data_IF_576115087559
#
_entry.id   IF_576115087559
#
_cell.length_a   1.000
_cell.length_b   1.000
_cell.length_c   1.000
_cell.angle_alpha   90.00
_cell.angle_beta   90.00
_cell.angle_gamma   90.00
#
_symmetry.space_group_name_H-M   'P 1'
#
loop_
_entity.id
_entity.type
_entity.pdbx_description
1 polymer ?
#
# COMPACT_ATOMS: atom_id res chain seq x y z
N UNK A 1 18.07 11.69 15.25
CA UNK A 1 17.87 10.37 13.85
C UNK A 1 16.82 10.05 14.16
N UNK A 2 16.35 9.12 15.43
CA UNK A 2 15.22 8.06 15.48
C UNK A 2 13.96 9.37 15.64
N UNK A 3 14.12 9.97 16.33
CA UNK A 3 13.34 11.57 16.06
C UNK A 3 12.99 12.09 14.88
N UNK A 4 13.95 12.23 14.17
CA UNK A 4 13.89 12.97 12.80
C UNK A 4 13.52 12.13 11.76
N UNK A 5 13.49 10.47 11.98
CA UNK A 5 12.60 9.84 11.10
C UNK A 5 11.68 10.09 11.01
N UNK A 6 10.48 9.99 12.38
CA UNK A 6 9.41 10.34 12.63
C UNK A 6 8.87 11.61 12.60
N UNK A 7 9.72 12.74 12.66
CA UNK A 7 9.47 13.89 11.93
C UNK A 7 9.45 14.51 11.04
N UNK A 8 9.87 13.17 9.80
CA UNK A 8 9.68 13.61 8.23
C UNK A 8 8.37 12.78 8.26
N UNK A 9 7.73 11.81 9.08
CA UNK A 9 6.63 11.11 8.45
C UNK A 9 6.90 9.72 8.24
N UNK A 10 8.02 9.34 8.11
CA UNK A 10 8.25 7.80 7.60
C UNK A 10 7.80 6.90 8.68
N UNK A 11 6.76 6.11 8.48
CA UNK A 11 6.61 5.30 9.44
C UNK A 11 7.25 3.89 9.42
N UNK A 12 7.39 3.13 10.56
CA UNK A 12 8.36 1.94 10.65
C UNK A 12 7.77 0.59 9.90
N UNK A 13 8.54 0.05 8.89
CA UNK A 13 8.07 -0.95 7.84
C UNK A 13 8.17 -2.45 9.05
N UNK A 14 6.83 -2.82 8.61
CA UNK A 14 6.62 -3.85 9.60
C UNK A 14 6.67 -5.18 8.60
N UNK A 15 6.69 -5.07 7.59
CA UNK A 15 7.03 -6.11 6.88
C UNK A 15 5.81 -5.89 5.18
N UNK A 16 4.89 -4.84 5.37
CA UNK A 16 3.70 -4.21 4.53
C UNK A 16 4.79 -3.51 3.64
N UNK A 17 4.46 -3.76 2.21
CA UNK A 17 4.78 -2.60 1.41
C UNK A 17 6.32 -1.96 1.23
N UNK A 18 7.10 -2.84 1.10
CA UNK A 18 8.70 -2.82 1.09
C UNK A 18 8.79 -2.00 0.24
N UNK A 19 8.49 -1.92 -1.07
CA UNK A 19 8.92 -1.13 -2.32
C UNK A 19 8.26 0.50 -1.59
N UNK A 20 7.10 0.67 -1.24
CA UNK A 20 6.90 2.10 -0.92
C UNK A 20 8.18 2.89 0.58
N UNK A 21 7.93 1.98 0.70
CA UNK A 21 9.00 1.88 2.51
C UNK A 21 10.50 2.26 1.78
N UNK A 22 10.83 1.86 1.08
CA UNK A 22 12.50 1.73 0.24
C UNK A 22 12.36 2.92 -0.02
N UNK A 23 11.33 2.94 -1.21
CA UNK A 23 11.01 4.33 -2.19
C UNK A 23 11.74 5.68 -0.50
N UNK A 24 10.34 5.57 0.26
CA UNK A 24 10.68 6.89 0.89
C UNK A 24 11.83 6.62 1.81
N UNK A 25 12.61 5.96 2.22
CA UNK A 25 14.15 5.84 2.96
C UNK A 25 15.22 6.43 2.04
N UNK A 26 15.17 5.79 0.67
CA UNK A 26 15.74 6.22 -0.56
C UNK A 26 16.07 7.96 -0.83
N UNK A 27 14.64 8.24 -0.96
CA UNK A 27 14.56 9.73 -0.96
C UNK A 27 14.90 10.35 0.39
N UNK A 28 15.01 10.15 1.06
CA UNK A 28 15.18 10.62 2.52
C UNK A 28 16.54 10.44 2.10
N UNK A 29 17.55 9.36 1.99
CA UNK A 29 18.66 9.41 2.08
C UNK A 29 19.53 10.44 0.87
N UNK A 30 19.05 10.35 -0.32
CA UNK A 30 19.32 11.54 -1.15
C UNK A 30 19.07 12.59 -0.92
N UNK A 31 17.90 13.11 -0.19
CA UNK A 31 18.01 14.97 0.41
C UNK A 31 18.82 14.72 1.42
N UNK A 32 19.22 14.61 1.66
CA UNK A 32 20.25 13.82 3.22
C UNK A 32 22.15 14.00 2.36
N UNK A 33 21.92 13.58 1.24
CA UNK A 33 23.38 13.20 0.64
C UNK A 33 23.91 11.90 1.28
N UNK A 34 22.99 11.51 1.89
CA UNK A 34 23.92 10.19 2.46
C UNK A 34 23.37 8.60 1.84
N UNK A 35 23.17 8.61 0.52
CA UNK A 35 22.72 7.55 -0.12
C UNK A 35 23.94 6.79 -0.93
N UNK A 36 25.04 7.12 -0.49
CA UNK A 36 26.26 6.27 -1.20
C UNK A 36 26.24 4.86 -0.57
N UNK A 37 26.36 4.68 0.63
CA UNK A 37 26.46 3.53 1.00
C UNK A 37 25.35 2.33 0.47
N UNK A 38 23.96 2.99 -0.16
CA UNK A 38 22.96 1.72 -0.87
C UNK A 38 23.72 1.04 -2.17
N UNK A 39 24.70 2.13 -2.61
CA UNK A 39 25.24 1.93 -4.42
C UNK A 39 26.44 0.22 -3.67
N UNK A 40 26.50 -0.29 -2.39
CA UNK A 40 27.29 -1.22 -1.50
C UNK A 40 28.84 -1.22 -1.89
N UNK A 41 29.64 0.04 -2.36
CA UNK A 41 30.76 0.24 -2.90
C UNK A 41 31.48 1.40 -2.34
N UNK A 42 32.55 1.24 -1.77
CA UNK A 42 33.06 2.99 -1.60
C UNK A 42 33.76 3.32 -2.57
N UNK A 43 33.18 4.55 -2.88
CA UNK A 43 33.62 5.83 -4.02
C UNK A 43 35.48 5.74 -3.97
N UNK A 44 35.91 5.60 -5.19
CA UNK A 44 37.62 5.85 -4.85
C UNK A 44 38.14 6.70 -4.94
N UNK A 45 37.58 7.91 -4.72
CA UNK A 45 37.82 9.22 -4.28
C UNK A 45 37.64 9.54 -2.89
N UNK A 46 37.22 8.50 -1.61
CA UNK A 46 36.99 8.97 0.21
C UNK A 46 37.51 7.79 0.47
N UNK A 47 38.31 8.24 1.59
CA UNK A 47 39.07 7.61 2.53
C UNK A 47 37.97 6.41 3.22
N UNK A 48 39.02 5.37 3.60
CA UNK A 48 38.14 4.35 4.53
C UNK A 48 37.34 4.43 5.70
N UNK A 49 37.75 5.33 6.51
CA UNK A 49 37.53 5.58 7.99
C UNK A 49 36.03 7.13 7.49
N UNK A 50 36.12 7.45 6.52
CA UNK A 50 35.10 8.06 6.01
C UNK A 50 33.72 7.60 5.84
N UNK A 51 33.77 6.06 4.75
CA UNK A 51 33.43 5.10 4.32
C UNK A 51 32.73 4.77 5.09
N UNK A 52 33.14 3.70 6.41
CA UNK A 52 32.94 3.30 7.23
C UNK A 52 32.07 4.04 8.50
N UNK A 53 32.37 5.37 8.77
CA UNK A 53 31.43 6.63 9.22
C UNK A 53 29.99 6.52 8.56
N UNK A 54 30.39 7.15 7.28
CA UNK A 54 28.90 6.92 6.45
C UNK A 54 28.03 5.83 6.29
N UNK A 55 29.07 4.81 5.76
CA UNK A 55 28.10 3.57 5.95
C UNK A 55 27.32 3.14 7.53
N UNK A 56 28.46 3.39 8.99
CA UNK A 56 27.55 3.28 9.76
C UNK A 56 26.20 4.15 10.24
N UNK A 57 26.37 5.49 9.50
CA UNK A 57 25.17 5.90 9.71
C UNK A 57 23.75 5.91 9.14
N UNK A 58 24.04 5.77 7.44
CA UNK A 58 23.52 5.19 6.76
C UNK A 58 22.19 3.76 7.79
N UNK A 59 23.35 2.94 7.89
CA UNK A 59 22.91 1.54 8.55
C UNK A 59 22.09 2.10 9.61
N UNK A 60 22.60 2.65 10.69
CA UNK A 60 21.76 3.28 11.76
C UNK A 60 20.61 4.32 11.17
N UNK A 61 20.01 4.54 10.26
CA UNK A 61 18.94 5.27 9.88
C UNK A 61 18.18 4.30 9.65
N UNK A 62 18.35 3.45 8.66
CA UNK A 62 17.78 2.34 7.72
C UNK A 62 16.89 1.49 8.79
N UNK A 63 18.15 1.23 9.86
CA UNK A 63 17.50 0.17 11.69
C UNK A 63 16.50 0.97 12.31
N UNK A 64 16.55 2.22 12.28
CA UNK A 64 15.90 3.17 13.16
C UNK A 64 14.40 3.20 12.35
N UNK A 65 14.22 3.17 11.44
CA UNK A 65 13.18 2.94 10.51
C UNK A 65 12.69 1.70 10.33
N UNK A 66 12.92 0.45 11.02
CA UNK A 66 12.53 -0.90 10.84
C UNK A 66 11.31 -1.09 12.00
N UNK A 67 10.31 -1.65 12.42
CA UNK A 67 9.59 -2.18 13.39
C UNK A 67 10.66 -3.51 13.87
N UNK A 68 10.35 -3.59 15.22
CA UNK A 68 11.14 -4.63 16.30
C UNK A 68 11.11 -5.95 15.76
N UNK A 69 9.82 -6.15 14.78
CA UNK A 69 10.12 -7.92 14.49
C UNK A 69 11.03 -7.62 13.23
N UNK A 70 10.85 -6.65 11.97
CA UNK A 70 11.83 -6.84 11.64
C UNK A 70 13.04 -6.45 11.22
N UNK A 71 13.37 -5.61 12.63
CA UNK A 71 14.87 -5.22 12.61
C UNK A 71 15.29 -6.86 13.50
N UNK A 72 14.45 -7.04 14.15
CA UNK A 72 15.06 -8.69 14.68
C UNK A 72 15.74 -9.66 13.60
N UNK A 73 15.48 -9.79 12.72
CA UNK A 73 15.77 -10.59 11.11
C UNK A 73 16.76 -10.36 10.90
N UNK A 74 17.34 -8.94 10.75
CA UNK A 74 18.57 -8.38 10.02
C UNK A 74 19.05 -7.65 11.10
N UNK A 75 19.74 -8.22 12.04
CA UNK A 75 20.25 -7.66 13.54
C UNK A 75 22.05 -8.30 12.98
N UNK A 76 22.28 -8.72 12.23
CA UNK A 76 23.23 -9.58 11.60
C UNK A 76 24.11 -9.05 11.11
N UNK A 77 23.29 -8.32 9.72
CA UNK A 77 24.27 -7.60 8.45
C UNK A 77 24.68 -5.94 8.76
N UNK A 78 26.26 -5.86 8.89
CA UNK A 78 27.03 -5.14 9.27
C UNK A 78 27.24 -3.86 8.31
N UNK A 79 26.44 -4.25 7.20
CA UNK A 79 26.60 -2.95 6.54
C UNK A 79 25.57 -2.81 6.06
N UNK A 80 25.29 -1.09 5.30
CA UNK A 80 23.86 -0.90 4.24
C UNK A 80 23.53 -1.71 3.60
N UNK A 81 24.71 -2.12 2.57
CA UNK A 81 24.36 -3.12 1.28
C UNK A 81 23.73 -4.31 1.46
N UNK A 82 24.42 -5.02 2.94
CA UNK A 82 23.71 -6.26 2.81
C UNK A 82 22.40 -6.55 3.59
N UNK A 83 22.10 -5.16 4.74
CA UNK A 83 20.92 -4.99 5.11
C UNK A 83 20.56 -5.30 4.35
N UNK A 84 20.35 -3.93 3.34
CA UNK A 84 19.07 -3.81 2.20
C UNK A 84 19.73 -4.90 1.27
N UNK A 85 20.30 -5.98 1.04
CA UNK A 85 20.16 -7.06 -0.25
C UNK A 85 18.93 -8.34 1.01
N UNK A 86 19.33 -8.27 2.06
CA UNK A 86 18.70 -9.60 3.13
C UNK A 86 17.26 -8.52 3.40
N UNK A 87 16.68 -7.48 3.10
CA UNK A 87 15.16 -7.13 3.10
C UNK A 87 14.88 -7.37 1.57
N UNK A 88 15.54 -7.38 0.82
CA UNK A 88 15.09 -7.22 -0.54
C UNK A 88 14.80 -8.67 -0.51
N UNK A 89 15.96 -9.42 -0.69
CA UNK A 89 16.05 -11.19 -0.63
C UNK A 89 14.41 -11.22 0.07
N UNK A 90 14.10 -10.95 1.34
CA UNK A 90 12.59 -11.40 1.72
C UNK A 90 12.09 -10.93 1.30
N UNK A 91 11.73 -9.34 1.39
CA UNK A 91 10.66 -8.62 0.49
C UNK A 91 9.94 -8.70 -0.79
N UNK A 92 10.86 -8.42 -1.52
CA UNK A 92 10.95 -8.01 -3.49
C UNK A 92 11.49 -9.63 -3.77
N UNK A 93 11.58 -10.54 -3.31
CA UNK A 93 11.83 -12.06 -3.88
C UNK A 93 10.82 -11.99 -4.82
N UNK A 94 10.27 -12.58 -6.04
CA UNK A 94 9.40 -13.01 -6.90
C UNK A 94 9.04 -14.24 -6.38
N UNK A 95 9.23 -14.45 -5.50
CA UNK A 95 8.99 -15.81 -4.45
C UNK A 95 7.70 -16.45 -5.30
N UNK A 96 7.48 -17.56 -5.51
CA UNK A 96 6.46 -18.38 -5.85
C UNK A 96 5.29 -18.16 -4.48
N UNK A 97 5.60 -18.14 -4.01
CA UNK A 97 4.87 -17.59 -2.15
C UNK A 97 4.19 -16.81 -1.94
N UNK A 98 5.17 -15.48 -2.26
CA UNK A 98 4.78 -14.24 -1.99
C UNK A 98 4.20 -13.81 -3.25
N UNK A 99 4.07 -13.85 -4.57
CA UNK A 99 3.33 -14.10 -5.62
C UNK A 99 2.07 -14.72 -5.20
N UNK A 100 1.36 -15.81 -4.65
CA UNK A 100 0.47 -16.35 -4.00
C UNK A 100 -0.13 -15.86 -2.89
N UNK A 101 1.04 -15.34 -1.67
CA UNK A 101 0.50 -14.13 -1.07
C UNK A 101 -0.24 -12.83 -0.79
N UNK A 102 0.09 -11.99 -2.29
CA UNK A 102 -0.27 -10.97 -2.46
C UNK A 102 -1.30 -11.22 -3.36
N UNK A 103 -1.43 -12.19 -4.44
CA UNK A 103 -2.73 -12.81 -5.05
C UNK A 103 -3.57 -12.94 -4.05
N UNK A 104 -3.94 -13.31 -3.25
CA UNK A 104 -4.55 -14.34 -2.48
C UNK A 104 -5.08 -12.73 -1.23
N UNK A 105 -4.28 -11.90 -0.60
CA UNK A 105 -4.59 -10.47 -0.35
C UNK A 105 -5.11 -9.97 -1.43
N UNK A 106 -5.20 -9.37 -2.71
CA UNK A 106 -5.83 -9.07 -3.71
C UNK A 106 -7.30 -9.39 -4.04
N UNK A 107 -7.45 -10.54 -3.92
CA UNK A 107 -8.45 -11.33 -4.79
C UNK A 107 -9.69 -11.45 -3.00
N UNK A 108 -9.32 -11.72 -1.97
CA UNK A 108 -10.17 -11.49 -0.64
C UNK A 108 -9.69 -10.14 -0.31
N UNK A 109 -9.35 -9.14 -1.10
CA UNK A 109 -9.71 -7.82 -0.23
C UNK A 109 -11.38 -7.22 -0.81
N UNK A 110 -12.14 -6.80 0.37
CA UNK A 110 -13.26 -6.50 0.09
C UNK A 110 -13.83 -5.04 0.65
N UNK A 111 -14.40 -4.42 0.02
CA UNK A 111 -15.18 -2.95 0.52
C UNK A 111 -15.96 -3.90 2.17
N UNK A 112 -15.42 -2.74 3.35
CA UNK A 112 -16.66 -3.12 4.41
C UNK A 112 -17.76 -2.15 3.99
N UNK A 113 -19.22 -2.76 4.17
CA UNK A 113 -19.92 -1.75 4.28
C UNK A 113 -19.99 0.19 4.75
N UNK A 114 -20.21 0.89 4.37
CA UNK A 114 -20.40 1.69 4.67
C UNK A 114 -18.96 2.51 5.55
N UNK A 115 -17.76 2.13 4.96
CA UNK A 115 -16.53 2.27 5.02
C UNK A 115 -15.78 3.43 3.83
N UNK A 116 -14.56 4.23 4.15
CA UNK A 116 -13.77 5.12 3.36
C UNK A 116 -13.34 4.49 2.25
N UNK A 117 -14.28 4.50 1.16
CA UNK A 117 -13.72 4.25 -0.65
C UNK A 117 -12.12 4.42 -0.34
N UNK A 118 -11.96 5.56 -0.15
CA UNK A 118 -10.62 6.38 -0.43
C UNK A 118 -9.66 5.20 0.17
N UNK A 119 -10.06 5.21 1.38
CA UNK A 119 -9.38 3.95 2.38
C UNK A 119 -9.00 2.48 1.76
N UNK A 120 -9.99 1.73 0.97
CA UNK A 120 -10.09 0.34 0.37
C UNK A 120 -9.28 0.82 -0.95
N UNK A 121 -9.88 2.25 -1.90
CA UNK A 121 -8.60 2.72 -2.93
C UNK A 121 -7.33 2.24 -2.51
N UNK A 122 -6.66 3.02 -1.52
CA UNK A 122 -5.07 2.81 -1.25
C UNK A 122 -4.91 1.84 -0.73
N UNK A 123 -5.60 1.04 0.08
CA UNK A 123 -5.49 -0.52 0.27
C UNK A 123 -5.19 -1.60 -1.18
N UNK A 124 -6.28 -1.59 -1.85
CA UNK A 124 -5.96 -2.14 -3.37
C UNK A 124 -5.01 -1.64 -3.79
N UNK A 125 -4.36 -0.41 -4.04
CA UNK A 125 -3.32 0.11 -4.92
C UNK A 125 -2.22 0.09 -4.29
N UNK A 126 -2.06 -0.17 -2.67
CA UNK A 126 -0.83 -0.81 -2.21
C UNK A 126 -0.39 -1.90 -2.98
N UNK A 127 -1.53 -3.20 -2.77
CA UNK A 127 -1.22 -4.22 -3.09
C UNK A 127 -1.00 -4.32 -4.71
N UNK A 128 -1.32 -3.67 -5.42
CA UNK A 128 -1.22 -3.63 -6.93
C UNK A 128 0.20 -3.50 -7.67
N UNK A 129 0.38 -2.47 -6.39
CA UNK A 129 1.51 -1.90 -6.65
C UNK A 129 2.54 -2.86 -6.28
N UNK A 130 2.53 -3.25 -5.14
CA UNK A 130 3.26 -4.66 -4.74
C UNK A 130 3.30 -5.40 -5.58
N UNK A 131 2.54 -5.99 -6.23
CA UNK A 131 2.52 -7.65 -7.44
C UNK A 131 3.56 -6.58 -8.24
N UNK A 132 3.05 -5.17 -9.26
CA UNK A 132 3.78 -4.73 -10.27
C UNK A 132 5.81 -4.88 -9.78
N UNK A 133 6.12 -4.71 -8.66
CA UNK A 133 7.32 -5.04 -8.38
C UNK A 133 7.87 -5.97 -8.36
N UNK A 134 7.13 -7.07 -8.36
CA UNK A 134 7.79 -8.60 -9.08
C UNK A 134 7.31 -8.86 -9.97
N UNK A 135 6.96 -8.27 -11.24
CA UNK A 135 6.66 -8.02 -12.63
C UNK A 135 5.43 -9.16 -12.31
N UNK A 136 4.15 -8.42 -11.68
CA UNK A 136 2.61 -9.06 -11.87
C UNK A 136 1.96 -8.18 -12.22
N UNK A 137 2.11 -7.77 -13.75
CA UNK A 137 0.96 -6.85 -14.27
C UNK A 137 -0.46 -6.99 -14.20
N UNK A 138 -1.24 -5.89 -14.06
CA UNK A 138 -2.93 -6.16 -14.51
C UNK A 138 -2.90 -5.75 -15.57
N UNK A 139 -3.60 -5.90 -16.81
CA UNK A 139 -4.17 -5.00 -18.01
C UNK A 139 -5.59 -4.62 -17.24
N UNK A 140 -5.32 -3.13 -17.44
CA UNK A 140 -6.51 -2.19 -17.31
C UNK A 140 -8.24 -2.44 -16.72
N UNK A 141 -8.28 -3.36 -17.35
CA UNK A 141 -9.70 -3.98 -17.75
C UNK A 141 -9.71 -5.09 -16.47
N UNK A 142 -8.46 -5.86 -16.45
CA UNK A 142 -8.93 -7.20 -15.39
C UNK A 142 -8.65 -6.22 -14.25
N UNK A 143 -7.30 -4.99 -13.78
CA UNK A 143 -7.32 -4.54 -12.39
C UNK A 143 -8.44 -4.01 -12.36
N UNK A 144 -9.46 -2.91 -13.09
CA UNK A 144 -11.10 -2.51 -13.10
C UNK A 144 -11.83 -3.15 -12.93
N UNK A 145 -12.72 -4.55 -13.11
CA UNK A 145 -12.93 -5.84 -12.87
C UNK A 145 -12.43 -5.92 -11.23
N UNK A 146 -11.33 -6.46 -10.93
CA UNK A 146 -11.05 -6.81 -10.20
C UNK A 146 -11.56 -5.65 -8.54
N UNK A 147 -11.09 -4.72 -8.81
CA UNK A 147 -11.66 -3.21 -8.30
C UNK A 147 -13.28 -3.41 -8.20
N UNK A 148 -14.43 -3.42 -9.28
CA UNK A 148 -15.82 -3.19 -9.21
C UNK A 148 -16.12 -4.86 -8.08
N UNK A 149 -15.52 -6.01 -8.03
CA UNK A 149 -15.45 -6.78 -7.62
C UNK A 149 -15.10 -6.79 -6.14
N UNK A 150 -15.12 -6.08 -5.50
CA UNK A 150 -14.28 -5.77 -4.43
C UNK A 150 -15.27 -4.61 -3.29
N UNK A 151 -16.22 -3.99 -4.10
CA UNK A 151 -17.11 -3.23 -3.70
C UNK A 151 -18.52 -4.22 -3.05
N UNK A 152 -18.82 -4.12 -2.01
CA UNK A 152 -20.13 -4.62 -1.67
C UNK A 152 -21.10 -4.45 -1.96
N UNK A 153 -21.99 -5.59 -1.55
CA UNK A 153 -23.37 -6.14 -2.73
C UNK A 153 -24.46 -4.71 -2.35
N UNK A 154 -24.17 -3.70 -1.73
CA UNK A 154 -24.72 -2.51 -1.43
C UNK A 154 -24.90 -1.81 -2.87
N UNK A 155 -23.43 -1.68 -3.47
CA UNK A 155 -22.95 -1.44 -4.72
C UNK A 155 -23.45 -2.01 -5.97
N UNK A 156 -24.26 -2.48 -6.12
CA UNK A 156 -24.67 -3.50 -7.30
C UNK A 156 -25.21 -2.95 -8.49
N UNK A 157 -26.25 -1.57 -7.96
CA UNK A 157 -27.08 -0.79 -8.52
C UNK A 157 -26.06 0.42 -9.29
N UNK A 158 -24.39 0.66 -9.10
CA UNK A 158 -23.86 1.19 -9.45
C UNK A 158 -23.20 0.55 -10.43
N UNK A 159 -22.49 -1.21 -9.90
CA UNK A 159 -22.39 -2.36 -11.06
C UNK A 159 -22.70 -2.37 -12.11
N UNK A 160 -24.13 -2.33 -12.44
CA UNK A 160 -25.46 -2.29 -13.05
C UNK A 160 -24.96 -1.61 -14.23
N UNK A 161 -25.35 -0.01 -13.63
CA UNK A 161 -25.06 1.11 -14.09
C UNK A 161 -23.76 1.04 -15.29
N UNK A 162 -22.65 0.57 -14.83
CA UNK A 162 -21.49 0.71 -15.31
C UNK A 162 -21.57 -0.32 -16.40
N UNK A 163 -21.99 -2.05 -16.45
CA UNK A 163 -22.15 -2.86 -17.08
C UNK A 163 -22.88 -2.13 -18.51
N UNK A 164 -23.97 -1.52 -17.90
CA UNK A 164 -24.64 -1.05 -18.95
C UNK A 164 -24.17 0.11 -20.10
N UNK A 165 -23.45 0.82 -19.40
CA UNK A 165 -23.28 2.03 -19.94
C UNK A 165 -21.71 1.58 -21.12
N UNK A 166 -20.93 1.06 -20.69
CA UNK A 166 -19.55 0.21 -21.06
C UNK A 166 -19.99 -0.88 -22.35
N UNK A 167 -20.89 -1.39 -22.45
CA UNK A 167 -21.59 -2.16 -23.10
C UNK A 167 -20.85 -3.37 -23.60
N UNK A 168 -19.84 -3.19 -24.58
CA UNK A 168 -18.72 -3.93 -25.42
C UNK A 168 -16.97 -2.96 -25.28
N UNK A 169 -17.27 -1.70 -24.78
CA UNK A 169 -15.94 -1.37 -24.45
C UNK A 169 -14.88 -2.21 -23.12
N UNK A 170 -13.79 -1.96 -23.30
CA UNK A 170 -12.67 -2.54 -22.14
C UNK A 170 -12.91 -1.32 -20.72
N UNK A 171 -13.34 -2.07 -19.84
CA UNK A 171 -13.27 -0.86 -18.57
C UNK A 171 -11.57 -0.70 -18.64
N UNK A 172 -11.91 0.48 -18.20
CA UNK A 172 -10.54 1.72 -17.66
C UNK A 172 -10.52 1.71 -16.12
N UNK A 173 -9.32 1.68 -15.43
CA UNK A 173 -8.98 1.44 -13.97
C UNK A 173 -9.49 2.68 -13.39
N UNK A 174 -9.26 4.07 -14.50
CA UNK A 174 -9.39 5.24 -13.94
C UNK A 174 -10.65 5.85 -14.37
N UNK A 175 -11.45 5.27 -14.75
CA UNK A 175 -12.77 5.87 -15.16
C UNK A 175 -13.63 5.03 -14.44
N UNK A 176 -13.25 3.59 -14.08
CA UNK A 176 -13.80 3.01 -12.55
C UNK A 176 -14.03 3.37 -11.50
N UNK A 177 -12.56 4.09 -11.22
CA UNK A 177 -11.93 4.99 -9.77
C UNK A 177 -12.88 6.10 -9.87
N UNK A 178 -12.92 6.96 -10.56
CA UNK A 178 -13.88 8.34 -11.13
C UNK A 178 -15.03 8.07 -10.88
N UNK A 179 -15.78 7.29 -11.21
CA UNK A 179 -17.39 6.45 -11.17
C UNK A 179 -17.71 5.88 -9.56
N UNK A 180 -16.89 5.28 -9.16
CA UNK A 180 -16.88 4.90 -7.83
C UNK A 180 -16.82 5.91 -6.62
N UNK A 181 -15.66 7.23 -7.14
CA UNK A 181 -15.87 8.09 -6.32
C UNK A 181 -17.19 9.34 -6.06
N UNK A 182 -17.37 9.12 -7.33
CA UNK A 182 -18.91 10.14 -7.88
C UNK A 182 -19.66 9.65 -6.95
N UNK A 183 -20.09 8.00 -6.99
CA UNK A 183 -20.99 7.41 -6.59
C UNK A 183 -21.13 7.52 -5.11
N UNK A 184 -19.96 7.13 -4.50
CA UNK A 184 -19.93 7.70 -3.03
C UNK A 184 -20.49 8.98 -2.63
N UNK A 185 -20.47 9.90 -3.58
CA UNK A 185 -20.50 11.60 -2.87
C UNK A 185 -22.37 11.49 -3.24
N UNK A 186 -22.67 10.93 -3.95
CA UNK A 186 -24.16 10.30 -4.22
C UNK A 186 -24.80 9.64 -2.92
N UNK A 187 -24.48 8.55 -2.80
CA UNK A 187 -24.84 7.86 -1.42
C UNK A 187 -24.53 8.63 -0.01
N UNK A 188 -23.67 9.55 0.46
CA UNK A 188 -23.83 10.40 1.07
C UNK A 188 -24.69 11.54 1.16
N UNK A 189 -25.45 12.14 0.01
CA UNK A 189 -26.66 13.26 -0.24
C UNK A 189 -27.18 12.32 -0.15
N UNK A 190 -28.04 11.23 -0.97
CA UNK A 190 -28.97 10.46 -0.59
C UNK A 190 -29.25 9.60 0.84
N UNK A 191 -28.82 9.77 1.93
CA UNK A 191 -28.14 9.06 3.16
C UNK A 191 -28.52 7.53 3.25
N UNK A 192 -28.52 6.90 2.25
CA UNK A 192 -28.17 6.03 1.92
C UNK A 192 -26.82 5.16 2.92
N UNK A 193 -25.61 5.62 3.11
CA UNK A 193 -24.25 5.68 3.87
C UNK A 193 -25.32 5.17 5.41
N UNK A 194 -26.50 5.83 6.07
CA UNK A 194 -26.72 5.93 7.25
C UNK A 194 -27.79 4.91 7.63
N UNK A 195 -28.74 4.58 6.40
CA UNK A 195 -29.75 4.03 6.50
C UNK A 195 -29.90 2.35 6.88
N UNK A 196 -28.98 2.23 6.91
CA UNK A 196 -29.06 0.68 7.28
C UNK A 196 -28.62 0.34 9.01
N UNK A 197 -28.21 0.98 9.46
CA UNK A 197 -28.35 1.15 10.99
C UNK A 197 -29.33 1.76 12.07
N UNK A 198 -30.38 1.95 11.65
CA UNK A 198 -31.19 2.46 12.31
C UNK A 198 -32.74 2.12 11.66
N UNK A 199 -32.77 1.02 11.54
CA UNK A 199 -34.48 0.22 11.62
C UNK A 199 -34.58 -0.73 12.98
N UNK A 200 -35.02 0.37 13.95
CA UNK A 200 -35.60 -0.40 15.11
C UNK A 200 -36.40 0.74 15.86
N UNK A 201 -37.58 0.04 16.03
CA UNK A 201 -38.96 1.09 16.51
C UNK A 201 -39.82 2.61 16.23
N UNK A 202 -40.32 1.31 14.92
CA UNK A 202 -41.70 2.60 15.46
C UNK A 202 -42.54 1.89 16.92
N UNK A 203 -42.58 2.44 18.02
CA UNK A 203 -43.33 1.68 18.53
C UNK A 203 -45.19 2.41 18.17
N UNK A 204 -45.89 1.56 18.39
CA UNK A 204 -47.32 2.24 17.71
C UNK A 204 -47.81 2.58 19.21
N UNK A 205 -47.63 3.64 19.31
CA UNK A 205 -48.69 3.96 20.96
C UNK A 205 -49.67 4.90 20.51
N UNK A 206 -50.97 4.20 19.76
CA UNK A 206 -52.54 4.76 19.69
C UNK A 206 -53.09 3.70 20.23
N UNK A 207 -54.12 4.73 21.41
CA UNK A 207 -55.67 4.05 20.96
C UNK A 207 -55.77 3.07 22.50
N UNK A 208 -56.43 3.93 23.08
CA UNK A 208 -57.38 3.81 24.22
C UNK A 208 -57.46 2.62 25.30
#
# INVERSE_FOLDING_TARGET
MADEIKAVGIEKFDGTDFGYWKMQIENYLYGKKLHLPLLGSKPGNMQEEDWLLLDRQVLGIIRLSLSRKVAHNVTKEKSTARLMEALSGTYEKPSANNKVHLMKKLFNLKMIENTSVTQHLNNFNTITNQLSSIEIEFDDEIHALILLSSLPSSWEGMRTAVSNSAGKSKLKYDDIRDLILAEEVRRKDSGESLSSGLALNINTRGGR
#
